data_IF_670515796879
#
_entry.id   IF_670515796879
#
_cell.length_a   1.000
_cell.length_b   1.000
_cell.length_c   1.000
_cell.angle_alpha   90.00
_cell.angle_beta   90.00
_cell.angle_gamma   90.00
#
_symmetry.space_group_name_H-M   'P 1'
#
loop_
_entity.id
_entity.type
_entity.pdbx_description
1 polymer ?
#
# COMPACT_ATOMS: atom_id res chain seq x y z
N UNK A 1 8.58 5.32 -6.35
CA UNK A 1 9.10 4.98 -5.87
C UNK A 1 7.77 3.31 -6.20
N UNK A 2 8.48 2.46 -7.31
CA UNK A 2 7.65 1.47 -7.76
C UNK A 2 7.80 0.30 -6.63
N UNK A 3 6.59 -0.79 -6.96
CA UNK A 3 6.95 -2.22 -5.90
C UNK A 3 6.39 -2.96 -6.83
N UNK A 4 6.83 -4.17 -6.56
CA UNK A 4 6.67 -5.23 -7.65
C UNK A 4 5.41 -7.32 -6.08
N UNK A 5 4.31 -6.95 -6.63
CA UNK A 5 3.72 -8.26 -5.82
C UNK A 5 3.66 -9.05 -6.65
N UNK A 6 3.77 -10.39 -5.47
CA UNK A 6 3.16 -11.67 -6.27
C UNK A 6 2.92 -12.47 -5.06
N UNK A 7 1.63 -12.95 -5.45
CA UNK A 7 1.18 -14.28 -4.39
C UNK A 7 0.17 -13.31 -2.99
N UNK A 8 -0.01 -14.15 -1.65
CA UNK A 8 -0.61 -13.24 -1.08
C UNK A 8 -2.11 -12.68 -1.25
N UNK A 9 -2.88 -13.62 -2.13
CA UNK A 9 -4.47 -13.03 -2.42
C UNK A 9 -4.59 -12.16 -3.48
N UNK A 10 -3.68 -11.28 -3.43
CA UNK A 10 -3.42 -10.19 -4.24
C UNK A 10 -3.91 -10.88 -5.93
N UNK A 11 -4.55 -9.62 -6.94
CA UNK A 11 -4.66 -10.09 -8.23
C UNK A 11 -3.69 -9.70 -8.95
N UNK A 12 -3.57 -10.95 -9.47
CA UNK A 12 -2.12 -11.00 -10.44
C UNK A 12 -2.52 -9.99 -11.84
N UNK A 13 -1.77 -9.92 -12.62
CA UNK A 13 -1.41 -9.08 -14.23
C UNK A 13 -2.23 -7.75 -13.66
N UNK A 14 -2.49 -7.39 -12.65
CA UNK A 14 -2.81 -6.10 -12.49
C UNK A 14 -1.43 -4.66 -12.28
N UNK A 15 -1.61 -3.55 -13.13
CA UNK A 15 -0.58 -2.52 -13.20
C UNK A 15 -1.64 -1.56 -12.75
N UNK A 16 -1.18 -0.12 -11.97
CA UNK A 16 -1.50 0.77 -11.08
C UNK A 16 -0.85 1.77 -10.82
N UNK A 17 -1.10 2.93 -11.51
CA UNK A 17 -0.69 3.98 -11.84
C UNK A 17 0.47 3.81 -12.79
N UNK A 18 1.16 5.75 -13.20
CA UNK A 18 1.95 5.44 -13.95
C UNK A 18 2.97 6.92 -13.43
N UNK A 19 4.26 6.87 -13.83
CA UNK A 19 5.03 8.49 -13.83
C UNK A 19 5.19 8.94 -14.58
N UNK A 20 5.28 10.47 -14.29
CA UNK A 20 5.43 10.98 -15.23
C UNK A 20 6.70 11.03 -16.30
N UNK A 21 6.79 11.54 -17.75
CA UNK A 21 7.66 11.49 -18.65
C UNK A 21 8.77 11.38 -18.23
N UNK A 22 9.25 12.10 -16.68
CA UNK A 22 10.81 12.34 -16.52
C UNK A 22 11.10 11.33 -15.06
N UNK A 23 10.18 10.71 -14.66
CA UNK A 23 9.88 9.45 -13.63
C UNK A 23 9.77 10.38 -12.12
N UNK A 24 9.32 11.54 -11.95
CA UNK A 24 9.62 11.89 -10.61
C UNK A 24 8.02 12.12 -9.80
N UNK A 25 6.78 11.97 -10.26
CA UNK A 25 5.90 11.95 -9.54
C UNK A 25 4.65 10.77 -10.03
N UNK A 26 3.78 10.15 -9.64
CA UNK A 26 2.57 9.78 -10.00
C UNK A 26 1.84 10.63 -10.45
N UNK A 27 1.72 10.53 -12.08
CA UNK A 27 1.21 10.76 -12.82
C UNK A 27 -0.73 10.34 -13.09
N UNK A 28 -0.59 9.33 -13.03
CA UNK A 28 -2.01 8.18 -12.90
C UNK A 28 -1.92 7.49 -11.57
N UNK A 29 -3.02 7.55 -11.18
CA UNK A 29 -3.89 6.65 -9.74
C UNK A 29 -2.60 6.83 -8.54
N UNK A 30 -2.23 7.79 -8.02
CA UNK A 30 -1.37 7.51 -7.28
C UNK A 30 -1.66 7.05 -5.51
N UNK A 31 -0.92 6.23 -5.41
CA UNK A 31 -1.36 5.25 -4.07
C UNK A 31 -0.45 6.01 -3.03
N UNK A 32 -0.79 6.11 -1.96
CA UNK A 32 0.02 6.66 -0.71
C UNK A 32 0.20 4.80 0.05
N UNK A 33 1.46 4.98 0.43
CA UNK A 33 2.49 4.00 1.30
C UNK A 33 1.33 3.06 2.15
N UNK A 34 0.46 3.86 3.06
CA UNK A 34 0.12 3.18 4.04
C UNK A 34 -1.13 2.85 3.55
N UNK A 35 -2.20 3.05 2.47
CA UNK A 35 -2.98 2.62 2.04
C UNK A 35 -2.59 1.41 1.28
N UNK A 36 -1.32 0.85 0.65
CA UNK A 36 -0.82 -0.23 0.23
C UNK A 36 -0.65 -1.35 0.75
N UNK A 37 -0.42 -0.53 2.10
CA UNK A 37 0.35 -1.83 3.26
C UNK A 37 -1.06 -2.33 4.21
N UNK A 38 -2.15 -1.37 4.33
CA UNK A 38 -3.45 -2.23 4.62
C UNK A 38 -3.99 -2.92 3.43
N UNK A 39 -4.06 -2.60 2.13
CA UNK A 39 -4.59 -3.47 1.04
C UNK A 39 -3.76 -4.82 1.33
N UNK A 40 -1.99 -4.93 1.10
CA UNK A 40 -1.17 -6.08 1.42
C UNK A 40 -1.51 -7.27 2.72
N UNK A 41 -2.04 -6.00 3.73
CA UNK A 41 -2.69 -6.87 5.23
C UNK A 41 -3.69 -7.52 4.93
N UNK A 42 -4.79 -7.07 3.81
CA UNK A 42 -6.36 -7.32 4.11
C UNK A 42 -6.23 -8.32 3.27
N UNK A 43 -5.35 -8.53 2.13
CA UNK A 43 -4.84 -10.12 1.12
C UNK A 43 -4.46 -11.10 1.98
N UNK A 44 -3.89 -10.44 2.82
CA UNK A 44 -3.25 -11.73 4.03
C UNK A 44 -4.07 -12.37 4.72
N UNK A 45 -5.13 -11.65 4.81
CA UNK A 45 -6.30 -12.30 5.86
C UNK A 45 -6.33 -11.30 7.62
N UNK A 46 -5.73 -9.92 7.39
CA UNK A 46 -5.38 -9.86 8.47
C UNK A 46 -6.26 -8.18 8.56
N UNK A 47 -6.78 -7.75 9.86
CA UNK A 47 -7.71 -6.46 10.20
C UNK A 47 -6.54 -5.22 10.56
N UNK A 48 -6.01 -4.57 9.78
CA UNK A 48 -4.83 -3.62 9.82
C UNK A 48 -5.09 -2.59 10.99
N UNK A 49 -6.45 -2.64 11.29
CA UNK A 49 -6.57 -1.22 12.39
C UNK A 49 -6.61 -2.00 13.31
N UNK A 50 -6.00 -2.90 13.89
CA UNK A 50 -6.06 -3.94 15.08
C UNK A 50 -4.75 -3.98 14.97
N UNK A 51 -3.56 -3.44 14.03
CA UNK A 51 -2.61 -3.30 14.50
C UNK A 51 -2.03 -1.66 15.12
N UNK A 52 -2.68 -1.28 15.43
CA UNK A 52 -2.87 -0.10 16.30
C UNK A 52 -2.53 -0.03 17.46
N UNK A 53 -1.03 0.58 17.63
CA UNK A 53 -0.28 0.42 19.24
C UNK A 53 -0.23 1.92 19.25
N UNK A 54 -0.27 1.80 21.03
CA UNK A 54 0.06 3.32 22.02
C UNK A 54 1.31 3.51 21.58
N UNK A 55 2.33 4.37 21.53
CA UNK A 55 2.83 4.56 21.87
C UNK A 55 3.45 6.82 22.10
N UNK A 56 3.93 6.81 23.28
CA UNK A 56 4.33 8.39 24.06
C UNK A 56 2.85 9.34 23.38
N UNK A 57 1.66 8.47 24.03
CA UNK A 57 0.57 9.09 24.21
C UNK A 57 -0.37 8.82 22.64
N UNK A 58 0.37 8.19 21.94
CA UNK A 58 -0.47 8.75 20.37
C UNK A 58 -0.80 7.41 19.87
N UNK A 59 -1.53 7.06 18.77
CA UNK A 59 -1.71 5.69 18.52
C UNK A 59 -1.78 5.64 17.06
N UNK A 60 -0.29 4.95 17.44
CA UNK A 60 0.46 4.70 15.80
C UNK A 60 0.05 3.33 15.02
N UNK A 61 -0.12 3.79 13.52
CA UNK A 61 -0.95 2.89 12.33
C UNK A 61 -0.03 2.87 11.33
#
# INVERSE_FOLDING_TARGET
FSMLFYGGGIRGGTVIGKTDELGYHAAEDPVHVHDLQATMLHCLGFDHELLTYRHQGRDFR
#
